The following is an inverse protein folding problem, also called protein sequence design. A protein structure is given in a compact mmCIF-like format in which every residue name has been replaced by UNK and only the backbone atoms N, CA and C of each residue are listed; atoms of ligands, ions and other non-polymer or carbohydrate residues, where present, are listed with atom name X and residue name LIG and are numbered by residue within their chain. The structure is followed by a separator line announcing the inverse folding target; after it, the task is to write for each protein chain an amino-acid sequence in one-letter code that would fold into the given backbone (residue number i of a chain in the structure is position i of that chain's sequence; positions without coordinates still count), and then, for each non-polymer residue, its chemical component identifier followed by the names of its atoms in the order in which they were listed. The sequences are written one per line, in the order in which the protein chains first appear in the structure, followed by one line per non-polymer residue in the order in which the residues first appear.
data_IF_527065328116
#
_entry.id   IF_527065328116
#
_cell.length_a   1.000
_cell.length_b   1.000
_cell.length_c   1.000
_cell.angle_alpha   90.00
_cell.angle_beta   90.00
_cell.angle_gamma   90.00
#
_symmetry.space_group_name_H-M   'P 1'
#
loop_
_entity.id
_entity.type
_entity.pdbx_description
1 polymer ?
#
# COMPACT_ATOMS: atom_id res chain seq x y z
N UNK A 1 24.23 26.88 7.12
CA UNK A 1 22.58 26.60 7.34
C UNK A 1 21.95 26.86 6.45
N UNK A 2 22.21 27.88 5.61
CA UNK A 2 21.05 28.40 4.07
C UNK A 2 20.97 27.54 3.17
N UNK A 3 22.32 26.92 2.51
CA UNK A 3 22.40 26.17 1.51
C UNK A 3 21.28 24.63 1.07
N UNK A 4 20.95 24.66 2.54
CA UNK A 4 19.70 23.52 2.19
C UNK A 4 18.40 23.73 2.24
N UNK A 5 17.82 24.65 3.12
CA UNK A 5 16.61 25.41 2.97
C UNK A 5 16.58 25.83 1.08
N UNK A 6 17.10 26.42 0.53
CA UNK A 6 16.85 26.78 -0.96
C UNK A 6 17.24 26.01 -1.36
N UNK A 7 17.74 24.36 -1.32
CA UNK A 7 17.38 23.30 -1.93
C UNK A 7 16.22 22.65 -2.12
N UNK A 8 15.72 22.74 -0.52
CA UNK A 8 14.48 22.00 -0.55
C UNK A 8 13.21 22.76 -1.34
N UNK A 9 13.04 24.46 -1.29
CA UNK A 9 12.63 24.88 -1.89
C UNK A 9 12.51 24.91 -3.20
N UNK A 10 13.64 25.10 -4.19
CA UNK A 10 14.06 24.55 -5.40
C UNK A 10 13.23 23.08 -5.92
N UNK A 11 13.34 21.76 -5.18
CA UNK A 11 12.92 20.48 -5.67
C UNK A 11 11.38 20.41 -5.13
N UNK A 12 11.01 21.38 -4.03
CA UNK A 12 9.46 21.70 -4.16
C UNK A 12 8.85 22.80 -5.53
N UNK A 13 9.32 23.45 -5.39
CA UNK A 13 8.93 24.06 -6.61
C UNK A 13 8.94 23.18 -7.94
N UNK A 14 10.27 22.61 -8.58
CA UNK A 14 10.54 21.83 -9.26
C UNK A 14 9.08 20.80 -9.41
N UNK A 15 8.81 19.75 -8.46
CA UNK A 15 8.45 19.14 -7.93
C UNK A 15 7.00 19.73 -8.30
N UNK A 16 5.92 20.48 -7.73
CA UNK A 16 5.33 21.22 -8.46
C UNK A 16 4.59 21.55 -10.07
N UNK A 17 5.74 22.44 -10.71
CA UNK A 17 5.87 22.54 -11.68
C UNK A 17 6.00 21.50 -12.76
N UNK A 18 6.50 20.21 -12.57
CA UNK A 18 6.00 18.93 -13.10
C UNK A 18 4.86 18.65 -13.31
N UNK A 19 4.17 18.21 -12.18
CA UNK A 19 2.90 18.20 -11.54
C UNK A 19 2.14 18.78 -12.78
N UNK A 20 1.99 19.97 -12.34
CA UNK A 20 1.43 20.44 -13.28
C UNK A 20 1.63 20.42 -15.08
N UNK A 21 3.06 20.91 -15.29
CA UNK A 21 3.25 20.10 -16.37
C UNK A 21 2.44 18.55 -16.91
N UNK A 22 2.57 17.85 -16.24
CA UNK A 22 2.42 16.91 -16.52
C UNK A 22 0.68 16.79 -16.68
N UNK A 23 0.11 17.28 -15.87
CA UNK A 23 -1.57 17.87 -16.10
C UNK A 23 -1.98 18.58 -16.74
N UNK A 24 -1.30 19.70 -17.28
CA UNK A 24 -1.83 20.36 -18.60
C UNK A 24 -1.22 19.00 -20.37
N UNK A 25 -0.21 18.50 -19.99
CA UNK A 25 0.38 17.77 -21.15
C UNK A 25 0.47 16.46 -20.40
N UNK A 26 -1.10 15.66 -20.75
CA UNK A 26 -1.21 14.29 -20.59
C UNK A 26 -0.25 13.30 -21.19
N UNK A 27 -0.27 13.83 -22.57
CA UNK A 27 0.66 12.87 -24.24
C UNK A 27 2.19 12.73 -23.07
N UNK A 28 2.87 13.71 -22.60
CA UNK A 28 3.86 13.78 -22.61
C UNK A 28 4.10 12.38 -20.78
N UNK A 29 3.15 12.28 -20.01
CA UNK A 29 3.51 11.48 -19.01
C UNK A 29 3.22 9.96 -19.63
N UNK A 30 2.75 9.88 -21.10
CA UNK A 30 2.94 8.39 -21.52
C UNK A 30 3.79 8.08 -21.71
N UNK A 31 5.34 8.87 -21.64
CA UNK A 31 6.75 8.76 -22.34
C UNK A 31 7.26 8.38 -20.97
N UNK A 32 6.71 9.10 -19.85
CA UNK A 32 7.59 8.84 -18.37
C UNK A 32 8.13 7.37 -18.23
N UNK A 33 6.85 6.37 -18.14
CA UNK A 33 7.05 4.53 -17.95
C UNK A 33 8.02 4.17 -18.99
N UNK A 34 8.37 4.69 -20.23
CA UNK A 34 9.53 3.91 -20.98
C UNK A 34 11.17 4.48 -20.79
N UNK A 35 10.58 5.58 -20.36
CA UNK A 35 11.99 6.21 -19.83
C UNK A 35 12.88 5.69 -18.60
N UNK A 36 11.89 5.11 -17.70
CA UNK A 36 12.26 4.14 -15.94
C UNK A 36 12.24 4.87 -15.31
N UNK A 37 11.12 5.90 -15.44
CA UNK A 37 11.64 7.27 -14.27
C UNK A 37 10.53 6.57 -13.01
N UNK A 38 9.43 5.73 -13.28
CA UNK A 38 8.38 5.01 -12.44
C UNK A 38 9.31 4.27 -11.30
N UNK A 39 10.05 2.94 -11.30
CA UNK A 39 11.20 2.85 -10.59
C UNK A 39 11.89 3.88 -9.96
N UNK A 40 12.25 4.78 -10.19
CA UNK A 40 13.22 5.64 -9.52
C UNK A 40 12.40 6.45 -8.84
N UNK A 41 11.37 7.05 -9.07
CA UNK A 41 9.85 7.40 -8.11
C UNK A 41 9.70 6.84 -6.99
N UNK A 42 9.54 5.65 -7.27
CA UNK A 42 9.28 4.41 -6.15
C UNK A 42 9.95 4.32 -5.03
N UNK A 43 11.21 4.57 -5.24
CA UNK A 43 12.82 4.69 -4.49
C UNK A 43 12.70 5.95 -4.13
N UNK A 44 12.40 6.90 -3.99
CA UNK A 44 12.73 8.13 -4.05
C UNK A 44 11.41 8.55 -3.08
N UNK A 45 10.49 7.88 -2.77
CA UNK A 45 9.66 7.93 -2.04
C UNK A 45 10.01 7.88 -0.15
N UNK A 46 11.32 7.25 -0.26
CA UNK A 46 11.82 6.65 1.27
C UNK A 46 12.16 8.29 1.74
N UNK A 47 13.14 9.14 0.72
CA UNK A 47 14.21 9.95 0.90
C UNK A 47 13.25 11.14 0.80
N UNK A 48 12.40 11.51 -0.03
CA UNK A 48 10.98 12.91 -0.65
C UNK A 48 10.08 12.43 -0.37
N UNK A 49 9.21 11.74 0.24
CA UNK A 49 7.58 11.24 0.54
C UNK A 49 6.57 11.95 -0.48
N UNK A 50 6.47 13.57 0.10
CA UNK A 50 5.87 14.47 -0.15
C UNK A 50 5.57 15.01 -1.79
N UNK A 51 7.19 15.11 -2.49
CA UNK A 51 7.27 15.84 -3.90
C UNK A 51 6.91 14.34 -4.56
N UNK A 52 7.73 13.54 -4.17
CA UNK A 52 7.50 12.06 -5.30
C UNK A 52 5.89 11.31 -4.79
N UNK A 53 5.65 11.50 -4.12
CA UNK A 53 4.01 10.84 -3.95
C UNK A 53 3.08 11.99 -4.95
N UNK A 54 3.58 13.48 -4.74
CA UNK A 54 2.69 13.91 -5.44
C UNK A 54 2.67 14.11 -7.22
N UNK A 55 3.73 13.75 -7.62
CA UNK A 55 4.25 12.94 -8.97
C UNK A 55 3.90 11.62 -9.06
N UNK A 56 3.74 10.97 -8.55
CA UNK A 56 3.36 9.39 -8.50
C UNK A 56 1.95 9.32 -8.15
N UNK A 57 1.31 10.15 -8.03
CA UNK A 57 -0.41 10.49 -7.87
C UNK A 57 -1.32 10.87 -9.15
N UNK A 58 -0.20 11.97 -9.52
CA UNK A 58 -0.08 13.00 -10.87
C UNK A 58 -0.52 11.61 -12.17
N UNK A 59 0.30 10.82 -12.12
CA UNK A 59 1.17 9.61 -12.98
C UNK A 59 -0.25 8.61 -13.02
N UNK A 60 -0.60 8.35 -11.59
CA UNK A 60 -2.02 7.27 -11.69
C UNK A 60 -3.31 7.73 -12.09
N UNK A 61 -3.35 9.06 -12.63
CA UNK A 61 -4.44 9.32 -13.35
C UNK A 61 -4.06 9.33 -14.38
N UNK A 62 -3.06 8.55 -15.23
CA UNK A 62 -3.10 8.10 -16.81
C UNK A 62 -3.32 6.38 -16.53
N UNK A 63 -3.41 5.97 -17.52
CA UNK A 63 -4.02 4.66 -17.58
C UNK A 63 -2.61 3.76 -18.25
N UNK A 64 -2.22 4.32 -18.99
CA UNK A 64 -0.33 4.11 -19.15
C UNK A 64 0.71 4.14 -17.99
N UNK A 65 0.62 4.74 -17.13
CA UNK A 65 1.35 5.31 -16.16
C UNK A 65 0.91 4.69 -15.20
N UNK A 66 -0.01 4.01 -14.57
CA UNK A 66 -1.17 2.93 -13.77
C UNK A 66 -0.52 1.37 -13.99
N UNK A 67 -0.56 1.10 -15.38
CA UNK A 67 0.10 -0.26 -15.51
C UNK A 67 1.82 -0.12 -15.38
N UNK A 68 2.46 0.90 -15.79
CA UNK A 68 3.94 0.67 -15.74
C UNK A 68 3.73 0.52 -14.02
N UNK A 69 2.83 1.43 -13.15
CA UNK A 69 3.47 1.30 -11.45
C UNK A 69 3.14 0.42 -11.47
N UNK A 70 2.07 -0.46 -11.90
CA UNK A 70 1.40 -1.64 -11.22
C UNK A 70 2.52 -2.95 -11.71
N UNK A 71 3.29 -2.84 -12.37
CA UNK A 71 4.25 -3.46 -12.86
C UNK A 71 5.44 -3.49 -11.90
N UNK A 72 5.41 -2.28 -10.93
CA UNK A 72 6.62 -1.84 -10.66
C UNK A 72 6.43 -2.69 -9.13
N UNK A 73 7.04 -3.48 -8.00
CA UNK A 73 6.42 -3.35 -6.68
C UNK A 73 6.27 -1.68 -5.77
N UNK A 74 5.14 -1.64 -6.28
CA UNK A 74 4.49 -0.10 -5.47
C UNK A 74 4.14 -0.14 -4.49
N UNK A 75 3.39 -1.24 -3.69
CA UNK A 75 2.45 -1.53 -2.35
C UNK A 75 3.56 -1.32 -1.45
N UNK A 76 4.68 -1.63 -0.93
CA UNK A 76 6.25 -1.95 -0.19
C UNK A 76 6.52 -0.42 0.18
N UNK A 77 6.65 0.23 -1.26
CA UNK A 77 6.80 1.53 -0.73
C UNK A 77 6.08 2.38 -0.48
N UNK A 78 4.63 2.67 -1.11
CA UNK A 78 3.31 3.37 -0.51
C UNK A 78 3.68 3.17 0.91
N UNK A 79 3.39 1.56 0.96
CA UNK A 79 2.92 1.49 2.92
C UNK A 79 3.94 2.32 3.79
N UNK A 80 5.56 1.77 3.37
CA UNK A 80 6.72 2.19 4.36
C UNK A 80 6.15 4.17 4.23
N UNK A 81 6.05 4.76 3.09
CA UNK A 81 5.72 6.05 3.13
C UNK A 81 4.87 6.70 3.96
N UNK A 82 3.49 5.15 4.21
CA UNK A 82 1.96 5.86 5.02
C UNK A 82 2.07 5.58 6.26
N UNK A 83 3.39 4.77 6.77
CA UNK A 83 3.60 3.64 8.18
C UNK A 83 4.70 5.21 8.59
N UNK A 84 5.28 6.09 7.98
CA UNK A 84 6.28 6.88 8.44
C UNK A 84 5.99 8.45 8.23
N UNK A 85 4.77 8.70 7.80
CA UNK A 85 4.77 9.69 6.83
C UNK A 85 2.87 9.75 6.94
N UNK A 86 2.41 10.79 8.10
CA UNK A 86 1.08 10.42 8.38
C UNK A 86 0.57 11.79 7.35
N UNK A 87 0.89 12.36 6.97
CA UNK A 87 0.87 13.60 6.33
C UNK A 87 1.05 12.81 4.40
N UNK A 88 1.34 12.08 4.34
CA UNK A 88 1.12 10.97 2.83
C UNK A 88 0.35 9.98 2.33
N UNK A 89 -0.73 9.73 3.90
CA UNK A 89 -1.62 8.71 3.71
C UNK A 89 -2.84 9.33 3.28
N UNK A 90 -2.96 9.96 2.73
CA UNK A 90 -4.31 10.44 1.93
C UNK A 90 -4.16 10.36 0.23
N UNK A 91 -2.78 11.04 0.03
CA UNK A 91 -2.50 10.65 -1.46
C UNK A 91 -1.97 9.60 -1.41
N UNK A 92 -1.43 9.05 -1.05
CA UNK A 92 -1.05 7.27 -1.11
C UNK A 92 -1.85 6.79 -1.40
N UNK A 93 -3.45 6.66 -0.66
CA UNK A 93 -4.67 5.78 -0.75
C UNK A 93 -5.36 6.59 -1.98
N UNK A 94 -5.38 7.48 -3.01
CA UNK A 94 -5.48 8.27 -4.16
C UNK A 94 -5.32 7.60 -4.96
N UNK A 95 -3.69 7.30 -4.43
CA UNK A 95 -2.63 6.25 -5.76
C UNK A 95 -2.90 5.26 -5.81
N UNK A 96 -3.01 4.82 -4.74
CA UNK A 96 -3.72 3.53 -5.09
C UNK A 96 -5.06 3.06 -5.61
N UNK A 97 -6.15 4.30 -5.31
CA UNK A 97 -7.30 3.87 -5.76
C UNK A 97 -7.24 4.00 -7.07
N UNK A 98 -6.36 5.07 -7.74
CA UNK A 98 -5.97 5.38 -9.89
C UNK A 98 -5.84 3.64 -10.04
N UNK A 99 -5.02 2.62 -8.76
CA UNK A 99 -5.25 1.51 -9.68
C UNK A 99 -6.32 0.10 -10.21
N UNK A 100 -7.45 1.08 -9.69
CA UNK A 100 -8.68 0.23 -9.33
C UNK A 100 -9.24 -0.24 -10.63
N UNK A 101 -9.34 1.18 -12.04
CA UNK A 101 -9.54 0.66 -13.47
C UNK A 101 -8.68 -0.31 -13.90
N UNK A 102 -7.31 -0.25 -13.46
CA UNK A 102 -6.42 -1.48 -14.17
C UNK A 102 -7.02 -2.78 -13.45
N UNK A 103 -7.20 -2.88 -12.02
CA UNK A 103 -7.82 -4.17 -11.54
C UNK A 103 -8.76 -4.71 -11.88
N UNK A 104 -10.02 -3.60 -12.61
CA UNK A 104 -10.94 -4.01 -13.38
C UNK A 104 -11.09 -4.41 -15.15
N UNK A 105 -9.74 -3.89 -15.58
CA UNK A 105 -9.87 -4.33 -16.43
C UNK A 105 -8.67 -5.81 -16.65
N UNK A 106 -8.65 -6.11 -15.87
CA UNK A 106 -7.52 -7.44 -15.76
C UNK A 106 -8.96 -8.46 -14.94
N UNK A 107 -10.18 -8.03 -14.41
CA UNK A 107 -11.15 -8.77 -14.70
C UNK A 107 -11.97 -9.28 -15.46
N UNK A 108 -12.08 -7.97 -16.88
CA UNK A 108 -12.48 -8.14 -18.02
C UNK A 108 -11.65 -9.13 -18.78
N UNK A 109 -10.11 -8.88 -18.28
CA UNK A 109 -9.57 -9.72 -19.20
C UNK A 109 -9.79 -10.97 -18.66
N UNK A 110 -8.97 -12.28 -19.77
CA UNK A 110 -9.51 -13.49 -19.89
C UNK A 110 -8.09 -13.88 -19.19
N UNK A 111 -8.32 -13.68 -17.50
CA UNK A 111 -7.55 -14.46 -16.58
C UNK A 111 -8.08 -15.51 -16.81
N UNK A 112 -7.50 -16.85 -17.13
CA UNK A 112 -7.70 -17.94 -16.36
C UNK A 112 -7.79 -18.62 -15.10
N UNK A 113 -7.10 -17.60 -14.06
CA UNK A 113 -7.04 -18.21 -12.64
C UNK A 113 -8.39 -17.90 -11.99
N UNK A 114 -9.03 -18.43 -11.90
CA UNK A 114 -10.03 -18.34 -10.74
C UNK A 114 -9.52 -17.69 -9.00
N UNK A 115 -8.85 -18.13 -8.47
CA UNK A 115 -8.25 -17.74 -7.44
C UNK A 115 -7.53 -15.70 -7.25
N UNK A 116 -7.02 -15.59 -8.82
CA UNK A 116 -6.56 -14.33 -9.21
C UNK A 116 -8.24 -13.48 -8.75
N UNK A 117 -8.87 -13.98 -9.83
CA UNK A 117 -9.71 -13.29 -10.25
C UNK A 117 -10.73 -12.80 -8.41
N UNK A 118 -10.70 -13.97 -7.41
CA UNK A 118 -11.86 -13.77 -6.09
C UNK A 118 -10.90 -12.89 -5.21
N UNK A 119 -9.31 -12.74 -5.63
CA UNK A 119 -8.94 -12.58 -4.71
C UNK A 119 -8.87 -10.45 -4.84
N UNK A 120 -8.71 -10.28 -6.39
CA UNK A 120 -9.54 -8.95 -6.78
C UNK A 120 -10.48 -8.65 -6.67
N UNK A 121 -11.68 -9.15 -6.23
CA UNK A 121 -13.09 -8.73 -6.16
C UNK A 121 -13.01 -8.84 -4.47
N UNK A 122 -11.92 -9.44 -3.69
CA UNK A 122 -12.14 -9.03 -2.61
C UNK A 122 -11.56 -7.70 -2.05
N UNK A 123 -10.12 -7.84 -2.91
CA UNK A 123 -9.72 -6.31 -2.73
C UNK A 123 -10.36 -5.31 -2.53
N UNK A 124 -11.19 -5.05 -3.96
CA UNK A 124 -12.24 -4.38 -4.84
C UNK A 124 -13.38 -3.77 -3.71
N UNK A 125 -13.72 -5.50 -2.91
CA UNK A 125 -14.90 -5.10 -1.78
C UNK A 125 -14.53 -4.80 -1.07
N UNK A 126 -13.21 -4.83 -0.35
CA UNK A 126 -12.51 -4.23 1.16
C UNK A 126 -12.16 -2.78 0.65
N UNK A 127 -11.54 -2.17 -0.22
CA UNK A 127 -11.99 -0.69 -0.78
C UNK A 127 -13.07 -0.11 -0.75
N UNK A 128 -14.02 -0.46 -0.87
CA UNK A 128 -15.59 0.10 -1.16
C UNK A 128 -16.07 0.44 0.50
N UNK A 129 -16.15 -1.03 0.97
CA UNK A 129 -16.05 -0.79 2.57
C UNK A 129 -14.89 0.21 3.27
N UNK A 130 -14.52 1.26 3.54
CA UNK A 130 -13.35 2.23 3.31
C UNK A 130 -14.41 3.22 3.47
N UNK A 131 -14.57 3.57 5.04
CA UNK A 131 -15.21 5.36 5.03
C UNK A 131 -14.99 6.09 4.43
N UNK A 132 -14.00 6.52 4.43
CA UNK A 132 -13.20 7.60 3.52
C UNK A 132 -13.22 7.77 2.20
N UNK A 133 -13.23 6.81 1.57
CA UNK A 133 -13.42 6.91 0.29
C UNK A 133 -14.47 6.06 -0.45
N UNK A 134 -15.77 5.50 0.55
CA UNK A 134 -16.73 4.94 -0.16
C UNK A 134 -17.26 5.01 -1.09
N UNK A 135 -17.76 6.67 -1.51
CA UNK A 135 -18.34 7.46 -3.01
C UNK A 135 -17.59 7.10 -3.82
N UNK A 136 -16.32 7.90 -3.86
CA UNK A 136 -15.68 7.81 -4.62
C UNK A 136 -14.92 6.32 -5.92
N UNK A 137 -14.90 5.09 -4.53
CA UNK A 137 -14.16 3.79 -5.10
C UNK A 137 -15.93 3.35 -5.73
N UNK A 138 -16.78 3.43 -5.24
CA UNK A 138 -18.43 2.96 -5.71
C UNK A 138 -18.56 3.45 -7.05
N UNK A 139 -18.29 4.62 -7.34
CA UNK A 139 -18.96 5.55 -8.70
C UNK A 139 -17.51 4.88 -9.23
N UNK A 140 -16.24 4.63 -9.28
CA UNK A 140 -15.30 3.87 -10.49
C UNK A 140 -16.06 2.61 -10.78
N UNK A 141 -16.13 1.78 -9.50
CA UNK A 141 -16.83 0.47 -9.74
C UNK A 141 -18.22 0.60 -10.29
N UNK A 142 -19.25 1.10 -10.27
CA UNK A 142 -20.24 1.62 -11.12
C UNK A 142 -20.27 1.72 -12.65
N UNK A 143 -19.48 2.49 -12.58
CA UNK A 143 -18.71 2.87 -14.31
C UNK A 143 -18.18 1.41 -15.15
N UNK A 144 -17.76 0.57 -14.11
CA UNK A 144 -16.77 -0.43 -15.06
C UNK A 144 -18.24 -1.74 -15.12
N UNK A 145 -18.67 -2.32 -16.20
CA UNK A 145 -19.94 -3.37 -16.47
C UNK A 145 -19.38 -4.73 -15.83
N UNK A 146 -18.52 -4.69 -16.08
CA UNK A 146 -17.73 -6.41 -15.13
C UNK A 146 -17.89 -6.50 -13.76
N UNK A 147 -17.96 -4.97 -13.34
CA UNK A 147 -18.06 -5.39 -11.87
C UNK A 147 -19.73 -5.15 -11.23
N UNK A 148 -20.38 -5.66 -12.07
CA UNK A 148 -22.31 -6.08 -12.14
C UNK A 148 -22.36 -7.00 -11.87
N UNK A 149 -21.15 -8.14 -12.73
CA UNK A 149 -21.30 -10.09 -12.29
C UNK A 149 -20.73 -10.02 -10.73
N UNK A 150 -19.86 -9.62 -10.47
CA UNK A 150 -18.64 -10.05 -8.89
C UNK A 150 -19.48 -9.19 -7.73
N UNK A 151 -20.15 -7.90 -8.00
CA UNK A 151 -20.61 -6.87 -6.77
C UNK A 151 -20.83 -7.98 -6.12
N UNK A 152 -21.76 -8.84 -6.21
CA UNK A 152 -22.59 -9.73 -5.45
C UNK A 152 -22.53 -11.34 -4.99
N UNK A 153 -21.42 -11.67 -5.53
CA UNK A 153 -20.96 -12.90 -5.62
C UNK A 153 -20.09 -12.94 -4.00
N UNK A 154 -21.00 -13.75 -3.19
CA UNK A 154 -20.43 -13.69 -1.72
C UNK A 154 -19.12 -14.60 -1.94
N UNK A 155 -18.27 -14.33 -1.88
CA UNK A 155 -16.75 -15.37 -1.15
C UNK A 155 -17.02 -15.66 0.15
N UNK A 156 -17.56 -16.58 0.79
CA UNK A 156 -17.46 -17.46 1.64
C UNK A 156 -15.96 -16.93 1.60
N UNK A 157 -15.43 -16.50 3.21
CA UNK A 157 -14.99 -15.84 3.71
C UNK A 157 -13.59 -16.92 4.99
N UNK A 158 -13.51 -18.25 3.99
CA UNK A 158 -12.47 -18.83 4.56
C UNK A 158 -11.22 -18.44 4.02
N UNK A 159 -10.48 -16.95 4.72
CA UNK A 159 -9.18 -17.58 4.85
C UNK A 159 -8.87 -16.26 6.00
N UNK A 160 -9.10 -16.99 7.52
CA UNK A 160 -8.38 -17.03 8.58
C UNK A 160 -7.22 -15.68 8.98
N UNK A 161 -7.40 -15.05 8.97
CA UNK A 161 -6.74 -14.28 10.07
C UNK A 161 -5.99 -15.12 10.89
N UNK A 162 -4.76 -15.19 10.44
CA UNK A 162 -3.27 -15.96 11.16
C UNK A 162 -2.10 -15.02 10.79
N UNK A 163 -2.06 -13.89 10.63
CA UNK A 163 -1.24 -12.83 11.22
C UNK A 163 -0.86 -12.72 12.66
N UNK A 164 -1.10 -13.58 13.51
CA UNK A 164 -1.51 -13.35 15.13
C UNK A 164 0.12 -12.94 15.08
N UNK A 165 0.22 -11.49 15.46
CA UNK A 165 1.14 -11.06 16.45
C UNK A 165 2.51 -12.41 17.19
N UNK A 166 2.82 -13.03 17.02
CA UNK A 166 4.17 -13.83 18.08
C UNK A 166 4.82 -12.43 18.58
N UNK A 167 4.13 -12.10 19.75
CA UNK A 167 4.99 -11.19 20.67
C UNK A 167 6.11 -12.70 20.98
N UNK A 168 7.30 -12.28 21.03
CA UNK A 168 8.43 -12.75 21.80
C UNK A 168 8.55 -12.27 22.64
N UNK A 169 7.96 -13.04 24.02
CA UNK A 169 7.90 -13.31 25.02
C UNK A 169 9.24 -14.11 25.10
N UNK A 170 10.31 -13.29 25.89
CA UNK A 170 11.45 -13.90 25.91
C UNK A 170 11.32 -14.73 27.59
N UNK A 171 11.14 -16.04 27.49
CA UNK A 171 11.04 -16.59 28.56
C UNK A 171 13.22 -16.08 29.68
N UNK A 172 13.10 -14.81 30.05
CA UNK A 172 13.72 -15.16 31.33
C UNK A 172 13.01 -15.70 32.47
N UNK A 173 12.99 -16.65 32.93
CA UNK A 173 12.92 -17.43 34.31
C UNK A 173 14.21 -17.90 34.87
N UNK A 174 14.49 -17.24 35.48
CA UNK A 174 15.94 -18.48 36.67
C UNK A 174 15.39 -19.75 36.88
N UNK A 175 16.64 -20.51 36.92
CA UNK A 175 16.24 -21.86 37.01
C UNK A 175 15.97 -21.96 38.86
N UNK A 176 14.98 -23.03 38.87
CA UNK A 176 14.47 -23.15 40.54
C UNK A 176 16.04 -24.06 41.48
N UNK A 177 15.91 -23.41 42.48
CA UNK A 177 16.86 -23.79 43.47
C UNK A 177 16.52 -25.17 44.30
N UNK A 178 17.31 -26.01 44.08
CA UNK A 178 17.09 -27.00 44.90
C UNK A 178 17.08 -27.27 46.16
N UNK A 179 16.25 -26.98 47.02
CA UNK A 179 16.15 -26.93 48.59
C UNK A 179 15.32 -27.96 49.29
N UNK A 180 16.16 -29.02 49.02
CA UNK A 180 15.86 -30.22 49.72
C UNK A 180 17.05 -30.37 50.70
N UNK A 181 16.03 -31.00 51.57
CA UNK A 181 16.22 -31.29 53.34
C UNK A 181 16.62 -30.23 54.33
N UNK A 182 15.76 -30.30 54.83
CA UNK A 182 15.99 -31.13 56.56
C UNK A 182 14.89 -31.30 57.26
N UNK A 183 14.09 -32.41 57.31
CA UNK A 183 14.04 -32.99 58.12
C UNK A 183 14.80 -34.23 59.27
N UNK A 184 15.53 -33.78 59.97
CA UNK A 184 15.91 -34.63 61.38
C UNK A 184 14.83 -33.83 62.06
N UNK A 185 14.19 -34.74 63.03
CA UNK A 185 13.41 -35.03 64.19
C UNK A 185 14.52 -35.69 64.75
N UNK A 186 15.25 -34.98 66.07
CA UNK A 186 15.63 -36.17 67.07
C UNK A 186 14.24 -35.59 68.03
N UNK A 187 13.80 -36.05 69.38
CA UNK A 187 15.63 -37.08 69.93
C UNK A 187 14.36 -38.28 70.80
N UNK A 188 15.88 -39.54 71.34
CA UNK A 188 15.64 -39.94 72.52
C UNK A 188 14.20 -41.00 72.38
N UNK A 189 14.70 -42.23 72.89
CA UNK A 189 15.52 -42.86 73.68
C UNK A 189 15.47 -44.34 73.42
#
# INVERSE_FOLDING_TARGET
MSKNASEKDVVDLSATALVELLRSQPNLAEDIPVLGHIPKLLRLLASQPRNTLSILHQLSLSEFCVRAIFQTECISPLKKCMQYNRNCIETSCETLIGLIPFLLSLLDSRLDYVAVKTQIVAALKGMRHNLNYDDRVTQILLKHPVWSEFKDQRHDQATSRKVQHKNVEVLTSPPPIDRGDPSARLPED
#
